data_IF_697392860126
#
_entry.id   IF_697392860126
#
_cell.length_a   1.000
_cell.length_b   1.000
_cell.length_c   1.000
_cell.angle_alpha   90.00
_cell.angle_beta   90.00
_cell.angle_gamma   90.00
#
_symmetry.space_group_name_H-M   'P 1'
#
loop_
_entity.id
_entity.type
_entity.pdbx_description
1 polymer ?
#
# COMPACT_ATOMS: atom_id res chain seq x y z
N UNK A 1 -45.97 21.85 11.64
CA UNK A 1 -45.82 21.28 10.23
C UNK A 1 -44.09 21.11 9.92
N UNK A 2 -43.06 21.71 10.87
CA UNK A 2 -41.83 21.66 10.99
C UNK A 2 -41.19 19.97 11.28
N UNK A 3 -41.72 19.40 12.18
CA UNK A 3 -41.47 17.93 12.70
C UNK A 3 -41.62 16.81 11.48
N UNK A 4 -42.43 17.07 10.20
CA UNK A 4 -42.87 16.24 9.65
C UNK A 4 -41.99 16.77 8.41
N UNK A 5 -41.35 17.11 8.06
CA UNK A 5 -40.38 17.77 7.40
C UNK A 5 -39.17 17.29 7.68
N UNK A 6 -38.65 17.06 9.10
CA UNK A 6 -37.25 16.57 9.51
C UNK A 6 -37.42 14.68 9.20
N UNK A 7 -38.55 14.26 9.47
CA UNK A 7 -38.61 12.94 9.09
C UNK A 7 -38.62 12.81 8.17
N UNK A 8 -39.36 13.29 7.07
CA UNK A 8 -38.69 12.83 5.56
C UNK A 8 -37.99 13.03 5.49
N UNK A 9 -36.53 13.94 5.49
CA UNK A 9 -35.19 14.41 4.63
C UNK A 9 -34.71 12.89 5.76
N UNK A 10 -34.91 12.17 7.07
CA UNK A 10 -34.12 11.46 7.52
C UNK A 10 -34.73 10.32 6.89
N UNK A 11 -35.53 9.92 6.93
CA UNK A 11 -36.05 8.63 5.75
C UNK A 11 -35.77 8.51 4.47
N UNK A 12 -35.39 9.54 4.17
CA UNK A 12 -34.92 9.97 2.62
C UNK A 12 -33.52 9.66 2.67
N UNK A 13 -32.51 9.97 3.69
CA UNK A 13 -31.38 9.40 3.91
C UNK A 13 -31.37 8.30 4.66
N UNK A 14 -31.60 7.49 5.15
CA UNK A 14 -31.85 6.34 5.63
C UNK A 14 -31.95 5.09 4.64
N UNK A 15 -33.07 5.39 3.46
CA UNK A 15 -33.11 4.55 2.20
C UNK A 15 -32.23 4.87 1.17
N UNK A 16 -31.50 5.87 1.22
CA UNK A 16 -30.23 6.05 0.12
C UNK A 16 -28.75 5.29 1.12
N UNK A 17 -28.85 4.82 2.16
CA UNK A 17 -27.68 3.76 2.90
C UNK A 17 -27.95 2.20 2.56
N UNK A 18 -29.28 2.07 1.62
CA UNK A 18 -29.61 0.62 1.48
C UNK A 18 -29.22 0.06 0.36
N UNK A 19 -28.93 1.11 -0.72
CA UNK A 19 -28.93 0.72 -2.30
C UNK A 19 -27.36 1.38 -3.11
N UNK A 20 -26.66 1.19 -2.18
CA UNK A 20 -25.04 1.34 -2.98
C UNK A 20 -24.64 -0.13 -3.55
N UNK A 21 -25.12 0.00 -4.18
CA UNK A 21 -24.37 -1.42 -5.10
C UNK A 21 -23.38 -1.46 -5.31
N UNK A 22 -22.50 -1.96 -4.33
CA UNK A 22 -20.98 -1.85 -4.39
C UNK A 22 -20.11 -2.48 -5.64
N UNK A 23 -20.91 -3.03 -6.78
CA UNK A 23 -20.36 -2.90 -8.25
C UNK A 23 -20.25 -1.73 -8.87
N UNK A 24 -19.56 -0.63 -8.59
CA UNK A 24 -19.50 0.23 -9.35
C UNK A 24 -18.32 0.02 -10.16
N UNK A 25 -18.67 -0.68 -11.18
CA UNK A 25 -17.92 -1.09 -12.19
C UNK A 25 -16.85 0.08 -12.83
N UNK A 26 -15.46 -0.31 -12.58
CA UNK A 26 -14.30 0.69 -12.45
C UNK A 26 -13.97 1.36 -13.84
N UNK A 27 -14.23 0.10 -14.50
CA UNK A 27 -14.01 0.36 -16.10
C UNK A 27 -14.97 1.09 -16.85
N UNK A 28 -16.18 1.13 -16.45
CA UNK A 28 -17.67 1.77 -16.58
C UNK A 28 -17.29 3.36 -16.16
N UNK A 29 -17.16 3.65 -15.44
CA UNK A 29 -16.21 5.09 -15.02
C UNK A 29 -15.32 5.62 -15.89
N UNK A 30 -14.43 4.77 -15.85
CA UNK A 30 -12.95 5.44 -16.58
C UNK A 30 -13.15 5.85 -17.96
N UNK A 31 -14.48 4.97 -19.05
CA UNK A 31 -14.53 5.07 -20.19
C UNK A 31 -15.82 6.52 -19.97
N UNK A 32 -16.65 6.55 -19.27
CA UNK A 32 -17.48 7.16 -19.24
C UNK A 32 -16.80 8.80 -19.16
N UNK A 33 -15.76 8.72 -18.20
CA UNK A 33 -14.81 9.99 -17.78
C UNK A 33 -13.75 10.62 -19.22
N UNK A 34 -13.44 9.58 -20.16
CA UNK A 34 -12.75 9.37 -21.07
C UNK A 34 -13.35 9.96 -22.20
N UNK A 35 -14.74 9.80 -22.01
CA UNK A 35 -16.11 9.46 -23.44
C UNK A 35 -16.87 11.38 -22.93
N UNK A 36 -16.65 11.60 -21.87
CA UNK A 36 -17.06 13.31 -21.47
C UNK A 36 -15.87 14.19 -21.58
N UNK A 37 -14.73 13.75 -21.72
CA UNK A 37 -13.28 14.31 -22.08
C UNK A 37 -13.39 14.54 -23.74
N UNK A 38 -13.68 13.43 -24.21
CA UNK A 38 -13.73 13.33 -25.51
C UNK A 38 -14.54 14.53 -26.07
N UNK A 39 -15.49 14.33 -25.76
CA UNK A 39 -17.16 14.95 -26.43
C UNK A 39 -17.00 16.69 -25.99
N UNK A 40 -16.10 17.22 -25.06
CA UNK A 40 -15.79 18.20 -24.57
C UNK A 40 -14.41 19.12 -25.69
N UNK A 41 -13.66 17.90 -25.94
CA UNK A 41 -12.70 18.08 -26.64
C UNK A 41 -13.66 18.21 -28.16
N UNK A 42 -14.46 17.53 -28.62
CA UNK A 42 -15.01 17.47 -30.00
C UNK A 42 -16.17 18.63 -30.27
N UNK A 43 -16.49 18.82 -29.23
CA UNK A 43 -17.49 20.24 -29.19
C UNK A 43 -16.45 21.53 -29.49
N UNK A 44 -14.99 21.69 -29.19
CA UNK A 44 -14.43 22.93 -28.91
C UNK A 44 -13.83 22.78 -30.25
N UNK A 45 -13.28 21.81 -30.94
CA UNK A 45 -12.85 21.31 -32.37
C UNK A 45 -13.91 22.40 -33.03
N UNK A 46 -15.21 21.35 -32.94
CA UNK A 46 -16.68 21.85 -33.82
C UNK A 46 -16.74 23.54 -33.87
N UNK A 47 -16.65 24.06 -32.43
CA UNK A 47 -16.83 25.32 -32.05
C UNK A 47 -15.80 26.24 -33.04
N UNK A 48 -14.53 25.83 -32.56
CA UNK A 48 -13.35 26.65 -33.98
C UNK A 48 -13.58 26.21 -35.34
N UNK A 49 -14.14 25.46 -35.49
CA UNK A 49 -14.37 25.06 -37.39
C UNK A 49 -15.20 26.11 -37.70
N UNK A 50 -17.04 25.52 -36.87
CA UNK A 50 -17.81 26.19 -37.46
C UNK A 50 -17.46 28.00 -37.36
N UNK A 51 -17.03 28.66 -36.22
CA UNK A 51 -16.48 30.35 -35.82
C UNK A 51 -15.35 30.79 -37.17
N UNK A 52 -15.02 29.97 -37.79
CA UNK A 52 -13.87 30.37 -38.52
C UNK A 52 -14.23 30.48 -40.11
N UNK A 53 -14.79 29.53 -40.26
CA UNK A 53 -15.61 29.60 -41.58
C UNK A 53 -16.52 30.30 -41.83
N UNK A 54 -17.41 30.58 -40.89
CA UNK A 54 -18.50 31.35 -40.79
C UNK A 54 -17.75 32.69 -40.72
N UNK A 55 -17.07 33.41 -40.30
CA UNK A 55 -16.32 34.27 -40.38
C UNK A 55 -16.22 35.01 -41.96
N UNK A 56 -15.44 33.85 -42.17
CA UNK A 56 -14.32 33.65 -43.70
C UNK A 56 -16.09 33.68 -44.72
N UNK A 57 -16.56 33.07 -44.48
CA UNK A 57 -18.25 33.17 -45.49
C UNK A 57 -19.04 34.52 -45.12
N UNK A 58 -19.50 34.68 -44.27
CA UNK A 58 -20.29 36.06 -44.40
C UNK A 58 -19.86 37.20 -43.84
N UNK A 59 -18.35 37.14 -43.83
CA UNK A 59 -17.64 38.93 -43.70
C UNK A 59 -16.10 38.55 -44.48
N UNK A 60 -15.80 37.86 -45.21
CA UNK A 60 -15.42 37.74 -46.36
C UNK A 60 -13.72 37.79 -45.40
N UNK A 61 -13.37 37.33 -44.41
CA UNK A 61 -12.15 37.59 -43.48
C UNK A 61 -10.75 36.75 -44.05
N UNK A 62 -9.99 37.08 -44.16
CA UNK A 62 -8.76 36.32 -44.15
C UNK A 62 -8.91 34.67 -43.46
N UNK A 63 -7.99 34.00 -43.87
CA UNK A 63 -8.53 32.63 -42.59
C UNK A 63 -7.71 32.76 -41.09
N UNK A 64 -6.68 33.74 -41.64
CA UNK A 64 -5.95 34.07 -40.38
C UNK A 64 -6.75 35.23 -39.21
N UNK A 65 -7.77 36.03 -40.24
CA UNK A 65 -7.91 37.40 -39.12
C UNK A 65 -9.56 36.13 -38.54
N UNK A 66 -10.45 35.15 -39.57
CA UNK A 66 -11.06 34.48 -39.03
C UNK A 66 -11.13 33.97 -37.86
N UNK A 67 -10.12 32.89 -38.02
CA UNK A 67 -9.42 31.42 -36.49
C UNK A 67 -8.89 32.85 -35.78
N UNK A 68 -8.56 34.14 -35.81
CA UNK A 68 -8.19 34.81 -34.50
C UNK A 68 -9.23 35.72 -33.91
N UNK A 69 -10.45 36.03 -34.55
CA UNK A 69 -11.78 36.26 -34.08
C UNK A 69 -12.00 35.35 -33.28
N UNK A 70 -12.45 34.22 -34.42
CA UNK A 70 -12.92 33.29 -33.70
C UNK A 70 -12.13 32.57 -32.30
N UNK A 71 -11.19 32.67 -31.72
CA UNK A 71 -10.46 32.00 -30.47
C UNK A 71 -10.49 33.32 -29.80
N UNK A 72 -10.80 35.06 -30.08
CA UNK A 72 -10.96 35.88 -29.02
C UNK A 72 -12.41 35.46 -28.44
N UNK A 73 -13.36 34.96 -29.26
CA UNK A 73 -14.47 34.46 -28.67
C UNK A 73 -14.56 33.17 -28.06
N UNK A 74 -13.72 32.26 -28.65
CA UNK A 74 -13.99 30.85 -27.72
C UNK A 74 -13.20 31.12 -26.26
N UNK A 75 -12.17 31.35 -26.43
CA UNK A 75 -11.04 31.78 -24.88
C UNK A 75 -12.56 33.18 -24.10
N UNK A 76 -12.92 33.22 -24.60
CA UNK A 76 -14.40 34.69 -23.46
C UNK A 76 -12.99 35.78 -23.22
N UNK A 77 -12.13 36.06 -24.10
CA UNK A 77 -11.28 37.02 -23.84
C UNK A 77 -12.02 38.61 -24.10
N UNK A 78 -12.59 38.41 -25.39
CA UNK A 78 -13.56 39.50 -26.11
C UNK A 78 -12.79 40.94 -26.19
N UNK A 79 -11.53 40.86 -26.76
CA UNK A 79 -10.89 42.15 -27.03
C UNK A 79 -11.45 42.89 -27.75
N UNK A 80 -12.64 42.65 -28.52
CA UNK A 80 -12.93 43.39 -29.44
C UNK A 80 -13.13 42.78 -31.33
N UNK A 81 -13.55 43.47 -31.83
CA UNK A 81 -13.41 43.41 -33.57
C UNK A 81 -12.25 43.60 -33.64
N UNK A 82 -11.39 42.27 -35.02
CA UNK A 82 -10.30 42.68 -35.71
C UNK A 82 -10.56 43.46 -36.55
N UNK A 83 -11.79 43.43 -37.79
CA UNK A 83 -12.48 44.50 -38.60
C UNK A 83 -13.86 44.97 -38.67
N UNK A 84 -14.17 45.49 -38.63
CA UNK A 84 -15.66 46.32 -38.66
C UNK A 84 -16.73 45.06 -39.39
N UNK A 85 -17.95 44.85 -37.97
CA UNK A 85 -19.22 43.38 -38.93
C UNK A 85 -19.68 43.59 -39.55
N UNK A 86 -20.52 43.57 -40.45
CA UNK A 86 -22.11 43.53 -41.36
C UNK A 86 -22.90 43.29 -40.05
N UNK A 87 -24.19 43.82 -40.30
CA UNK A 87 -25.11 43.69 -39.70
C UNK A 87 -25.51 42.44 -39.38
N UNK A 88 -24.71 41.46 -40.64
CA UNK A 88 -25.39 39.48 -40.39
C UNK A 88 -24.43 38.75 -39.47
N UNK A 89 -23.11 39.63 -39.82
CA UNK A 89 -21.72 39.25 -38.61
C UNK A 89 -21.88 39.70 -37.52
N UNK A 90 -22.49 40.97 -37.36
CA UNK A 90 -23.65 40.40 -35.49
C UNK A 90 -24.20 39.86 -35.12
N UNK A 91 -25.00 39.49 -35.93
CA UNK A 91 -26.40 38.24 -35.90
C UNK A 91 -25.12 37.13 -35.50
N UNK A 92 -24.72 36.72 -36.40
CA UNK A 92 -23.85 35.26 -35.85
C UNK A 92 -23.27 35.00 -34.82
N UNK A 93 -22.48 36.38 -34.74
CA UNK A 93 -21.38 36.43 -33.68
C UNK A 93 -22.17 36.50 -32.12
N UNK A 94 -23.37 37.03 -32.43
CA UNK A 94 -24.00 37.29 -31.23
C UNK A 94 -24.68 35.95 -30.69
N UNK A 95 -24.96 35.29 -31.71
CA UNK A 95 -25.79 33.53 -31.56
C UNK A 95 -24.42 33.00 -31.26
N UNK A 96 -23.38 32.67 -31.82
CA UNK A 96 -21.87 32.23 -32.05
C UNK A 96 -21.94 32.56 -30.31
N UNK A 97 -21.75 33.45 -29.66
CA UNK A 97 -21.05 33.54 -28.25
C UNK A 97 -22.02 33.20 -27.42
N UNK A 98 -23.10 33.19 -27.61
CA UNK A 98 -24.53 32.23 -26.64
C UNK A 98 -24.18 31.08 -26.46
N UNK A 99 -23.87 30.70 -28.13
CA UNK A 99 -23.85 28.58 -27.67
C UNK A 99 -21.68 28.52 -27.43
N UNK A 100 -21.14 29.30 -27.38
CA UNK A 100 -19.84 29.31 -27.01
C UNK A 100 -19.72 29.28 -25.08
N UNK A 101 -20.70 29.82 -24.74
CA UNK A 101 -20.78 30.03 -23.25
C UNK A 101 -21.20 29.19 -22.78
N UNK A 102 -22.28 28.20 -23.54
CA UNK A 102 -22.83 27.18 -22.82
C UNK A 102 -21.73 26.17 -23.10
N UNK A 103 -20.40 25.54 -24.23
CA UNK A 103 -19.78 24.77 -24.31
C UNK A 103 -18.26 25.15 -23.34
N UNK A 104 -18.22 26.48 -23.10
CA UNK A 104 -17.37 26.66 -21.94
C UNK A 104 -18.05 26.40 -20.61
N UNK A 105 -19.12 26.63 -20.48
CA UNK A 105 -19.79 25.58 -19.08
C UNK A 105 -19.63 24.54 -19.27
N UNK A 106 -19.59 23.65 -19.94
CA UNK A 106 -19.59 22.03 -19.91
C UNK A 106 -18.30 22.23 -19.87
N UNK A 107 -17.70 22.62 -20.85
CA UNK A 107 -15.85 21.86 -20.38
C UNK A 107 -15.83 22.60 -18.90
N UNK A 108 -15.96 23.24 -17.99
CA UNK A 108 -15.57 23.47 -17.10
C UNK A 108 -16.15 22.57 -15.71
N UNK A 109 -17.55 21.98 -16.27
CA UNK A 109 -17.79 21.34 -15.49
C UNK A 109 -17.04 19.95 -15.64
N UNK A 110 -16.85 19.39 -16.30
CA UNK A 110 -15.72 18.32 -16.69
C UNK A 110 -14.90 18.48 -16.01
N UNK A 111 -14.07 19.10 -16.31
CA UNK A 111 -12.82 19.77 -15.73
C UNK A 111 -12.90 19.37 -13.65
N UNK A 112 -13.44 19.98 -13.62
CA UNK A 112 -14.10 20.59 -12.28
C UNK A 112 -14.40 19.36 -11.55
N UNK A 113 -15.50 18.26 -12.31
CA UNK A 113 -15.46 17.11 -11.47
C UNK A 113 -14.25 15.94 -11.65
N UNK A 114 -13.32 16.09 -12.58
CA UNK A 114 -12.03 15.69 -12.53
C UNK A 114 -11.38 15.79 -11.74
N UNK A 115 -11.13 17.11 -11.02
CA UNK A 115 -10.19 17.49 -10.20
C UNK A 115 -10.76 16.80 -8.97
N UNK A 116 -12.33 17.39 -8.49
CA UNK A 116 -13.04 16.89 -7.48
C UNK A 116 -12.87 15.43 -6.90
N UNK A 117 -13.06 14.45 -8.25
CA UNK A 117 -12.99 13.22 -7.97
C UNK A 117 -11.61 12.54 -8.00
N UNK A 118 -10.65 13.12 -7.93
CA UNK A 118 -9.20 13.33 -7.05
C UNK A 118 -8.59 12.05 -8.19
N UNK A 119 -9.26 11.81 -9.19
CA UNK A 119 -8.53 10.98 -10.44
C UNK A 119 -7.37 11.54 -10.88
N UNK A 120 -6.80 12.99 -10.67
CA UNK A 120 -5.71 13.45 -11.00
C UNK A 120 -4.07 12.87 -10.36
N UNK A 121 -4.79 13.16 -9.08
CA UNK A 121 -3.92 12.56 -7.69
C UNK A 121 -3.40 11.06 -7.88
N UNK A 122 -4.11 10.12 -8.75
CA UNK A 122 -4.18 8.88 -9.12
C UNK A 122 -3.08 8.59 -10.22
N UNK A 123 -3.31 9.53 -11.15
CA UNK A 123 -2.26 9.32 -12.48
C UNK A 123 -1.11 10.09 -12.41
N UNK A 124 -0.94 10.78 -11.49
CA UNK A 124 0.33 11.77 -10.90
C UNK A 124 1.21 10.82 -9.96
N UNK A 125 0.51 10.03 -8.87
CA UNK A 125 0.96 9.25 -8.23
C UNK A 125 1.56 7.75 -8.96
N UNK A 126 0.51 6.92 -10.05
CA UNK A 126 0.72 6.18 -10.47
C UNK A 126 1.86 6.68 -11.77
N UNK A 127 2.39 7.40 -12.08
CA UNK A 127 3.29 8.08 -13.27
C UNK A 127 4.81 8.41 -12.29
N UNK A 128 4.71 8.62 -11.01
CA UNK A 128 5.60 8.60 -10.14
C UNK A 128 6.68 7.27 -9.05
N UNK A 129 5.63 6.75 -9.00
CA UNK A 129 5.40 4.99 -7.94
C UNK A 129 6.03 4.51 -9.27
N UNK A 130 6.28 4.29 -10.26
CA UNK A 130 6.10 3.08 -10.92
C UNK A 130 7.76 3.10 -11.09
N UNK A 131 8.26 3.72 -11.40
CA UNK A 131 9.74 4.46 -11.73
C UNK A 131 10.63 3.87 -10.22
N UNK A 132 9.97 4.34 -8.66
CA UNK A 132 10.21 4.15 -7.80
C UNK A 132 10.43 2.43 -7.21
N UNK A 133 9.45 1.66 -7.25
CA UNK A 133 8.92 0.80 -6.84
C UNK A 133 9.15 -0.95 -7.99
N UNK A 134 9.66 -0.21 -9.01
CA UNK A 134 10.46 -1.08 -10.10
C UNK A 134 11.76 -1.97 -9.95
N UNK A 135 12.55 -0.93 -8.95
CA UNK A 135 13.71 -0.75 -8.52
C UNK A 135 13.27 -1.97 -7.14
N UNK A 136 12.39 -2.39 -6.27
CA UNK A 136 12.68 -2.85 -5.18
C UNK A 136 12.25 -4.87 -5.90
N UNK A 137 12.93 -5.16 -5.14
CA UNK A 137 13.69 -6.69 -5.43
C UNK A 137 13.23 -6.98 -3.92
N UNK A 138 13.29 -8.34 -3.89
CA UNK A 138 13.16 -9.14 -2.49
C UNK A 138 12.59 -8.61 -1.60
N UNK A 139 11.66 -7.82 -1.43
CA UNK A 139 11.26 -6.74 -0.28
C UNK A 139 9.69 -6.95 0.84
N UNK A 140 9.85 -6.27 1.37
CA UNK A 140 8.33 -6.92 2.32
C UNK A 140 7.15 -5.90 2.04
N UNK A 141 5.84 -6.18 1.98
CA UNK A 141 4.94 -5.61 1.94
C UNK A 141 4.15 -5.41 3.24
N UNK A 142 3.73 -4.51 3.50
CA UNK A 142 3.50 -4.22 4.83
C UNK A 142 2.07 -3.76 4.72
N UNK A 143 1.10 -4.13 4.93
CA UNK A 143 -0.64 -3.90 4.21
C UNK A 143 -1.16 -3.15 5.63
N UNK A 144 -1.70 -2.01 5.95
CA UNK A 144 -2.18 -1.19 6.94
C UNK A 144 -0.82 -0.47 8.00
N UNK A 145 -1.57 0.56 8.51
CA UNK A 145 -0.64 0.75 9.19
C UNK A 145 -1.35 1.43 10.29
N UNK A 146 -2.29 0.62 10.96
CA UNK A 146 -2.81 0.72 12.21
C UNK A 146 -1.88 0.20 13.52
N UNK A 147 -2.41 0.57 14.70
CA UNK A 147 -1.40 -0.17 15.88
C UNK A 147 -1.15 -1.01 15.45
N UNK A 148 -1.22 -2.23 15.14
CA UNK A 148 -0.26 -3.57 14.43
C UNK A 148 0.67 -3.20 13.30
N UNK A 149 0.60 -2.53 12.27
CA UNK A 149 0.95 -2.44 11.17
C UNK A 149 1.98 -1.45 11.52
N UNK A 150 1.85 -0.23 12.44
CA UNK A 150 2.93 0.65 12.65
C UNK A 150 3.75 0.36 13.39
N UNK A 151 3.61 -0.72 14.23
CA UNK A 151 4.62 -1.42 15.18
C UNK A 151 5.49 -2.37 14.19
N UNK A 152 4.85 -2.91 13.29
CA UNK A 152 5.70 -4.12 12.05
C UNK A 152 6.57 -2.91 11.46
N UNK A 153 6.24 -1.95 11.15
CA UNK A 153 7.12 -0.91 10.19
C UNK A 153 7.98 -0.79 10.79
N UNK A 154 8.00 -0.02 12.63
CA UNK A 154 9.07 -0.04 13.01
C UNK A 154 10.04 -0.92 13.17
N UNK A 155 9.57 -1.80 13.83
CA UNK A 155 10.43 -3.07 14.04
C UNK A 155 11.22 -3.53 12.58
N UNK A 156 10.45 -3.68 11.12
CA UNK A 156 11.79 -3.69 10.34
C UNK A 156 12.58 -2.88 10.07
N UNK A 157 11.79 -1.52 9.99
CA UNK A 157 13.35 -0.16 9.80
C UNK A 157 14.09 -0.81 10.60
N UNK A 158 14.26 -0.90 12.23
CA UNK A 158 15.01 -1.04 12.85
C UNK A 158 16.11 -2.22 13.03
N UNK A 159 15.53 -3.45 12.06
CA UNK A 159 16.22 -4.38 11.50
C UNK A 159 16.92 -4.06 10.44
N UNK A 160 16.67 -2.80 10.04
CA UNK A 160 16.98 -2.25 8.38
C UNK A 160 16.65 -3.34 7.07
N UNK A 161 15.51 -4.13 7.31
CA UNK A 161 14.46 -4.55 6.33
C UNK A 161 13.92 -3.36 5.14
N UNK A 162 13.88 -3.13 3.42
CA UNK A 162 13.42 -2.76 2.43
C UNK A 162 11.52 -3.16 2.73
N UNK A 163 11.08 -2.25 2.80
CA UNK A 163 9.80 -2.63 2.94
C UNK A 163 8.58 -1.22 2.12
N UNK A 164 7.46 -2.04 1.96
CA UNK A 164 6.20 -0.73 1.16
C UNK A 164 5.40 -1.06 2.11
N UNK A 165 4.73 0.22 2.40
CA UNK A 165 3.31 0.29 3.40
C UNK A 165 2.56 0.49 2.06
N UNK A 166 1.62 0.15 2.49
CA UNK A 166 -0.01 0.11 1.79
C UNK A 166 -1.17 0.61 2.67
N UNK A 167 -1.45 1.98 2.54
CA UNK A 167 -2.48 2.08 3.92
C UNK A 167 -3.68 3.09 2.45
N UNK A 168 -4.38 3.19 3.49
CA UNK A 168 -5.98 3.11 2.37
C UNK A 168 -6.65 4.50 3.17
N UNK A 169 -6.17 4.71 4.40
CA UNK A 169 -7.56 5.59 5.35
C UNK A 169 -6.13 6.94 5.75
N UNK A 170 -6.72 8.25 5.36
CA UNK A 170 -5.62 9.77 5.81
C UNK A 170 -5.85 9.33 6.94
N UNK A 171 -6.49 8.97 7.88
CA UNK A 171 -6.45 9.04 9.55
C UNK A 171 -5.25 8.22 9.78
N UNK A 172 -5.07 6.86 9.17
CA UNK A 172 -4.05 6.38 9.75
C UNK A 172 -2.51 6.73 9.00
N UNK A 173 -2.83 7.39 7.87
CA UNK A 173 -1.58 8.49 7.37
C UNK A 173 -0.67 9.24 7.91
N UNK A 174 -1.78 9.88 8.66
CA UNK A 174 -1.17 11.20 9.63
C UNK A 174 -0.03 10.94 10.34
N UNK A 175 -0.13 9.48 10.96
CA UNK A 175 0.94 9.06 11.95
C UNK A 175 2.50 8.58 11.25
N UNK A 176 2.23 8.79 9.67
CA UNK A 176 3.23 8.53 8.95
C UNK A 176 4.29 9.37 8.81
N UNK A 177 5.42 8.80 9.24
CA UNK A 177 6.72 10.46 9.37
C UNK A 177 6.54 11.13 7.86
N UNK A 178 7.19 12.34 7.75
CA UNK A 178 6.93 13.07 6.39
C UNK A 178 8.40 12.34 5.45
N UNK A 179 9.12 11.96 6.76
CA UNK A 179 10.14 11.14 5.73
C UNK A 179 10.76 9.66 6.60
N UNK A 180 9.59 8.92 6.29
CA UNK A 180 9.47 7.69 6.51
C UNK A 180 10.66 6.55 6.53
N UNK A 181 11.47 6.42 5.60
CA UNK A 181 12.51 6.20 5.03
C UNK A 181 12.24 4.89 4.40
N UNK A 182 10.61 4.47 4.06
CA UNK A 182 10.40 3.79 3.19
C UNK A 182 9.58 4.10 2.26
N UNK A 183 8.63 3.14 1.58
CA UNK A 183 8.10 3.68 0.09
C UNK A 183 6.49 3.40 0.89
N UNK A 184 5.63 4.24 0.52
CA UNK A 184 3.89 4.41 0.72
C UNK A 184 3.19 4.26 -0.55
N UNK A 185 2.47 3.64 -0.52
CA UNK A 185 1.19 3.51 -1.16
C UNK A 185 -0.61 3.73 -0.92
N UNK A 186 -0.65 5.28 -1.00
CA UNK A 186 -2.20 5.32 -0.64
C UNK A 186 -3.00 4.98 -1.38
N UNK A 187 -3.65 3.56 -1.33
CA UNK A 187 -5.07 3.05 -2.11
C UNK A 187 -5.33 1.83 -0.80
N UNK A 188 -6.11 1.25 -1.45
CA UNK A 188 -6.61 -0.21 -1.13
C UNK A 188 -5.89 -1.07 -1.84
N UNK A 189 -5.00 -2.10 -0.45
CA UNK A 189 -5.13 -3.12 -0.87
C UNK A 189 -5.47 -4.43 -1.30
N UNK A 190 -6.66 -4.28 -1.21
CA UNK A 190 -7.65 -5.12 -1.45
C UNK A 190 -8.25 -5.20 -3.20
N UNK A 191 -7.47 -4.73 -3.43
CA UNK A 191 -7.35 -4.28 -5.27
C UNK A 191 -5.99 -4.28 -5.96
N UNK A 192 -5.87 -5.46 -6.95
CA UNK A 192 -5.29 -6.18 -7.76
C UNK A 192 -4.12 -5.46 -7.89
N UNK A 193 -4.57 -4.62 -8.55
CA UNK A 193 -3.55 -3.60 -9.39
C UNK A 193 -2.57 -2.98 -7.86
N UNK A 194 -2.87 -2.50 -6.72
CA UNK A 194 -1.96 -2.20 -6.03
C UNK A 194 -1.51 -2.53 -5.53
N UNK A 195 -1.15 -4.14 -5.00
CA UNK A 195 -0.80 -5.20 -4.65
C UNK A 195 0.53 -5.60 -5.81
N UNK A 196 -0.28 -5.03 -7.49
CA UNK A 196 1.39 -5.20 -8.29
C UNK A 196 1.94 -3.76 -8.33
N UNK A 197 1.08 -2.49 -8.40
CA UNK A 197 2.45 -1.38 -7.41
C UNK A 197 3.41 -1.52 -6.58
N UNK A 198 2.72 -2.20 -5.42
CA UNK A 198 3.41 -2.54 -4.33
C UNK A 198 4.97 -3.65 -4.97
N UNK A 199 4.39 -4.19 -5.66
CA UNK A 199 5.91 -4.92 -6.67
C UNK A 199 5.83 -6.29 -6.23
N UNK A 200 4.36 -7.33 -5.62
CA UNK A 200 4.21 -8.66 -5.23
C UNK A 200 4.81 -9.50 -5.93
N UNK A 201 4.72 -9.04 -7.03
CA UNK A 201 5.25 -10.16 -8.03
C UNK A 201 7.03 -10.51 -7.67
N UNK A 202 7.90 -9.47 -7.23
CA UNK A 202 9.00 -9.71 -6.99
C UNK A 202 9.33 -10.15 -5.22
N UNK A 203 8.31 -9.53 -4.33
CA UNK A 203 7.98 -9.43 -3.05
C UNK A 203 8.10 -10.72 -1.87
N UNK A 204 9.65 -10.83 -1.31
CA UNK A 204 9.98 -11.92 -0.61
C UNK A 204 8.78 -12.56 0.54
N UNK A 205 7.83 -10.71 1.14
CA UNK A 205 6.91 -11.09 2.05
C UNK A 205 5.58 -10.30 1.80
N UNK A 206 4.65 -10.66 2.10
CA UNK A 206 3.38 -9.57 2.66
C UNK A 206 3.22 -10.07 4.22
N UNK A 207 2.79 -8.45 5.07
CA UNK A 207 2.43 -8.79 5.99
C UNK A 207 1.26 -7.86 6.11
N UNK A 208 -0.41 -8.73 6.43
CA UNK A 208 -1.42 -7.90 6.67
C UNK A 208 -1.99 -8.07 7.50
N UNK A 209 -2.22 -6.81 7.87
CA UNK A 209 -2.53 -6.16 9.60
C UNK A 209 -3.97 -5.44 9.76
N UNK A 210 -4.98 -5.65 8.33
CA UNK A 210 -6.11 -4.78 8.30
C UNK A 210 -6.96 -5.41 9.55
N UNK A 211 -8.28 -4.32 10.04
CA UNK A 211 -9.26 -4.96 11.23
C UNK A 211 -9.75 -6.40 10.72
N UNK A 212 -9.84 -5.67 9.37
CA UNK A 212 -11.27 -6.85 8.61
C UNK A 212 -10.57 -8.30 8.13
N UNK A 213 -11.06 -9.37 8.58
CA UNK A 213 -10.48 -10.66 8.12
C UNK A 213 -11.03 -10.89 7.20
N UNK A 214 -11.83 -10.56 6.01
CA UNK A 214 -12.38 -11.19 4.99
C UNK A 214 -11.71 -10.04 3.91
N UNK A 215 -10.97 -8.68 4.10
CA UNK A 215 -10.36 -7.75 3.21
C UNK A 215 -8.92 -9.04 3.69
N UNK A 216 -8.61 -9.40 4.67
CA UNK A 216 -7.19 -9.92 4.64
C UNK A 216 -7.05 -11.32 3.75
N UNK A 217 -8.18 -12.37 4.19
CA UNK A 217 -8.30 -13.56 2.95
C UNK A 217 -8.56 -13.13 1.74
N UNK A 218 -9.09 -11.71 1.26
CA UNK A 218 -8.95 -11.23 -0.10
C UNK A 218 -7.49 -11.40 -0.66
N UNK A 219 -6.92 -10.23 0.33
CA UNK A 219 -5.00 -10.05 -0.14
C UNK A 219 -4.65 -11.11 -0.61
N UNK A 220 -4.91 -12.34 0.97
CA UNK A 220 -3.78 -13.47 0.83
C UNK A 220 -4.42 -14.27 -0.35
N UNK A 221 -5.81 -14.41 -0.76
CA UNK A 221 -5.92 -15.27 -2.03
C UNK A 221 -5.43 -14.97 -3.54
N UNK A 222 -5.74 -13.02 -3.44
CA UNK A 222 -5.31 -12.25 -4.57
C UNK A 222 -3.77 -12.32 -4.59
N UNK A 223 -2.54 -12.27 -3.07
CA UNK A 223 -1.10 -12.19 -3.12
C UNK A 223 -0.43 -13.63 -3.74
N UNK A 224 -1.76 -14.41 -3.57
CA UNK A 224 -0.76 -15.83 -3.89
C UNK A 224 -1.27 -16.74 -5.36
N UNK A 225 -2.25 -15.99 -5.45
CA UNK A 225 -2.99 -15.60 -7.22
C UNK A 225 -1.59 -15.13 -8.01
N UNK A 226 -1.12 -13.86 -7.78
CA UNK A 226 0.19 -13.19 -8.26
C UNK A 226 1.37 -13.42 -7.95
N UNK A 227 2.01 -14.18 -6.58
CA UNK A 227 3.22 -14.61 -7.05
C UNK A 227 2.56 -15.94 -5.40
N UNK A 228 3.23 -17.14 -6.19
CA UNK A 228 2.68 -18.63 -5.57
C UNK A 228 3.80 -18.44 -4.40
N UNK A 229 4.89 -18.28 -4.68
CA UNK A 229 6.24 -18.34 -3.70
C UNK A 229 6.30 -17.29 -2.72
N UNK A 230 5.19 -16.20 -2.46
CA UNK A 230 5.55 -15.06 -1.47
C UNK A 230 4.91 -15.60 -0.37
N UNK A 231 5.98 -15.47 1.21
CA UNK A 231 5.77 -15.79 2.03
C UNK A 231 4.73 -14.84 2.70
N UNK A 232 3.10 -15.53 3.11
CA UNK A 232 2.18 -14.42 3.85
C UNK A 232 2.15 -14.75 5.05
N UNK A 233 2.35 -12.97 5.89
CA UNK A 233 1.90 -13.36 7.44
C UNK A 233 0.75 -12.63 7.78
N UNK A 234 -0.57 -13.44 8.01
CA UNK A 234 -1.98 -12.77 8.02
C UNK A 234 -2.54 -12.23 9.43
N UNK A 235 -2.95 -11.13 9.82
CA UNK A 235 -3.46 -10.74 10.98
C UNK A 235 -5.23 -11.99 11.07
N UNK A 236 -5.30 -12.31 12.19
CA UNK A 236 -6.87 -12.88 12.33
C UNK A 236 -7.41 -12.30 13.53
N UNK A 237 -8.74 -12.02 13.81
CA UNK A 237 -9.14 -11.62 14.62
C UNK A 237 -10.01 -12.52 16.22
N UNK A 238 -9.61 -13.98 15.57
CA UNK A 238 -10.12 -14.97 15.74
C UNK A 238 -9.49 -16.80 15.31
N UNK A 239 -9.94 -17.71 16.15
CA UNK A 239 -9.26 -19.11 15.32
C UNK A 239 -10.75 -19.41 14.26
N UNK A 240 -11.38 -19.16 14.63
CA UNK A 240 -12.42 -18.97 12.89
C UNK A 240 -11.83 -18.53 12.10
N UNK A 241 -11.28 -17.29 11.70
CA UNK A 241 -10.23 -16.60 10.87
C UNK A 241 -9.45 -17.01 10.73
N UNK A 242 -8.80 -17.61 11.66
CA UNK A 242 -7.24 -17.91 11.22
C UNK A 242 -7.15 -19.10 10.32
N UNK A 243 -8.30 -20.52 10.12
CA UNK A 243 -8.33 -21.75 9.53
C UNK A 243 -8.68 -21.19 8.33
N UNK A 244 -9.49 -19.75 8.73
CA UNK A 244 -9.74 -19.45 6.51
C UNK A 244 -8.85 -18.99 6.29
N UNK A 245 -7.32 -18.30 6.61
CA UNK A 245 -6.89 -17.49 6.15
C UNK A 245 -5.52 -18.52 5.96
N UNK A 246 -5.54 -19.09 6.60
CA UNK A 246 -4.27 -20.48 6.45
C UNK A 246 -4.97 -21.60 4.95
N UNK A 247 -6.17 -21.36 4.59
CA UNK A 247 -6.89 -21.76 3.65
C UNK A 247 -6.68 -21.14 2.29
N UNK A 248 -6.66 -19.99 2.69
CA UNK A 248 -6.59 -18.56 1.76
C UNK A 248 -5.27 -18.19 1.35
N UNK A 249 -4.21 -19.26 1.62
CA UNK A 249 -2.92 -19.34 1.51
C UNK A 249 -2.15 -18.41 1.95
N UNK A 250 -2.13 -18.01 3.48
CA UNK A 250 -0.91 -17.66 4.59
C UNK A 250 -0.57 -18.58 5.13
N UNK A 251 0.99 -18.11 5.04
CA UNK A 251 2.13 -19.00 5.62
C UNK A 251 1.93 -19.03 6.82
N UNK A 252 1.52 -18.10 7.80
CA UNK A 252 1.41 -17.62 9.09
C UNK A 252 0.40 -16.71 9.51
N UNK A 253 -0.39 -17.15 10.67
CA UNK A 253 -1.58 -16.17 11.14
C UNK A 253 -0.73 -15.70 12.49
N UNK A 254 -1.42 -14.53 12.88
CA UNK A 254 -0.92 -13.67 14.27
C UNK A 254 -2.65 -13.89 14.43
N UNK A 255 -2.58 -14.12 16.06
CA UNK A 255 -4.10 -13.48 16.64
C UNK A 255 -3.50 -12.22 17.60
N UNK A 256 -3.10 -10.87 17.38
CA UNK A 256 -1.86 -10.00 18.68
C UNK A 256 -3.37 -9.58 19.85
N UNK A 257 -4.21 -9.75 19.30
CA UNK A 257 -5.11 -9.53 20.76
C UNK A 257 -5.50 -10.73 21.89
N UNK A 258 -5.54 -12.08 21.45
CA UNK A 258 -5.52 -13.34 22.14
C UNK A 258 -3.82 -13.57 22.89
N UNK A 259 -2.80 -13.07 21.66
CA UNK A 259 -1.18 -13.01 22.25
C UNK A 259 -1.40 -11.56 23.24
N UNK A 260 -1.49 -10.84 23.11
CA UNK A 260 -1.50 -9.75 24.04
C UNK A 260 -2.42 -10.21 25.40
N UNK A 261 -3.44 -10.71 25.65
CA UNK A 261 -4.67 -11.00 26.85
C UNK A 261 -3.41 -12.33 27.63
N UNK A 262 -3.23 -13.33 26.55
CA UNK A 262 -2.13 -14.28 27.56
C UNK A 262 -1.15 -13.75 28.06
N UNK A 263 0.09 -13.28 27.44
CA UNK A 263 0.49 -11.99 27.71
C UNK A 263 0.46 -11.26 29.10
N UNK A 264 -0.64 -10.45 29.58
CA UNK A 264 -1.38 -9.82 30.54
C UNK A 264 -1.42 -10.91 31.40
N UNK A 265 -1.93 -12.35 31.49
CA UNK A 265 -2.52 -13.25 32.11
C UNK A 265 -1.31 -13.99 32.81
N UNK A 266 0.06 -14.15 31.90
CA UNK A 266 1.21 -14.33 32.52
C UNK A 266 1.79 -13.63 33.26
N UNK A 267 2.12 -12.26 32.94
CA UNK A 267 2.74 -11.15 34.11
C UNK A 267 2.02 -11.33 35.92
N UNK A 268 0.65 -11.91 36.03
CA UNK A 268 0.57 -12.08 37.19
C UNK A 268 0.55 -13.78 37.62
N UNK A 269 0.78 -14.84 36.45
CA UNK A 269 0.85 -16.04 37.11
C UNK A 269 2.27 -16.39 37.14
N UNK A 270 3.01 -16.14 36.17
CA UNK A 270 4.14 -16.31 35.99
C UNK A 270 5.19 -14.78 36.08
N UNK A 271 5.17 -13.89 36.80
CA UNK A 271 6.07 -12.35 36.56
C UNK A 271 7.35 -13.27 36.22
N UNK A 272 8.01 -14.07 36.48
CA UNK A 272 9.36 -13.94 36.63
C UNK A 272 10.13 -14.54 35.55
N UNK A 273 8.82 -15.22 34.32
CA UNK A 273 9.27 -16.03 33.38
C UNK A 273 8.60 -15.29 32.36
N UNK A 274 7.70 -14.40 32.37
CA UNK A 274 7.68 -13.25 31.32
C UNK A 274 8.92 -12.42 31.43
N UNK A 275 9.49 -11.61 32.45
CA UNK A 275 10.17 -11.01 32.79
C UNK A 275 11.94 -11.65 31.62
N UNK A 276 11.79 -12.65 32.10
CA UNK A 276 13.41 -13.40 31.92
C UNK A 276 12.82 -13.59 30.32
N UNK A 277 11.67 -13.92 29.35
CA UNK A 277 11.13 -13.85 28.24
C UNK A 277 11.61 -12.11 27.69
N UNK A 278 11.12 -11.48 28.27
CA UNK A 278 11.39 -10.31 28.15
C UNK A 278 12.73 -9.66 27.71
N UNK A 279 13.36 -10.07 28.87
CA UNK A 279 15.31 -9.92 28.28
C UNK A 279 15.34 -11.03 27.38
N UNK A 280 15.47 -11.92 26.83
CA UNK A 280 15.51 -12.72 25.64
C UNK A 280 15.31 -12.68 24.24
N UNK A 281 14.12 -11.64 24.85
CA UNK A 281 13.56 -11.26 23.50
C UNK A 281 13.65 -9.28 23.32
N UNK A 282 15.09 -9.65 23.64
CA UNK A 282 15.28 -7.68 23.93
C UNK A 282 14.28 -6.48 24.10
N UNK A 283 13.41 -6.87 24.97
CA UNK A 283 12.16 -5.87 25.04
C UNK A 283 12.73 -5.20 26.30
N UNK A 284 13.48 -5.39 26.82
CA UNK A 284 14.33 -4.91 28.30
C UNK A 284 15.64 -4.32 27.49
N UNK A 285 16.32 -3.57 28.31
CA UNK A 285 17.54 -2.97 28.21
C UNK A 285 18.60 -3.90 28.81
N UNK A 286 18.89 -5.13 28.72
CA UNK A 286 19.50 -5.73 29.62
C UNK A 286 20.11 -6.49 27.80
N UNK A 287 21.69 -6.88 28.72
CA UNK A 287 22.88 -6.87 27.43
C UNK A 287 23.18 -8.30 27.08
N UNK A 288 21.57 -9.32 27.27
CA UNK A 288 21.28 -10.77 27.05
C UNK A 288 20.37 -10.32 25.70
N UNK A 289 21.57 -11.47 24.64
CA UNK A 289 20.40 -11.66 23.24
C UNK A 289 20.54 -12.91 22.74
N UNK A 290 19.85 -13.27 22.14
CA UNK A 290 19.27 -14.64 21.53
C UNK A 290 19.31 -13.96 19.90
N UNK A 291 20.38 -15.31 19.55
CA UNK A 291 20.66 -15.09 18.06
C UNK A 291 20.69 -16.38 16.99
N UNK A 292 20.53 -16.32 16.07
CA UNK A 292 20.15 -17.34 15.07
C UNK A 292 21.20 -17.48 13.94
N UNK A 293 22.03 -18.95 14.42
CA UNK A 293 22.98 -18.96 12.86
C UNK A 293 22.64 -19.83 12.06
N UNK A 294 23.00 -19.57 11.00
CA UNK A 294 22.63 -20.85 10.16
C UNK A 294 24.15 -21.82 9.98
N UNK A 295 23.89 -22.94 9.81
CA UNK A 295 25.08 -23.89 9.63
C UNK A 295 26.13 -23.36 8.22
N UNK A 296 25.59 -22.77 7.11
CA UNK A 296 26.40 -22.38 6.56
C UNK A 296 27.57 -20.79 6.75
N UNK A 297 26.73 -20.59 7.84
CA UNK A 297 27.72 -19.29 8.54
C UNK A 297 28.70 -19.53 9.16
N UNK A 298 28.95 -21.09 9.69
CA UNK A 298 29.94 -21.32 10.63
C UNK A 298 31.06 -21.35 9.48
N UNK A 299 32.30 -21.47 10.10
CA UNK A 299 33.59 -21.63 9.47
C UNK A 299 33.70 -23.15 9.04
N UNK A 300 34.63 -23.90 7.98
CA UNK A 300 34.07 -24.97 7.57
C UNK A 300 34.93 -25.84 8.95
N UNK A 301 35.84 -25.51 9.30
CA UNK A 301 36.53 -26.04 10.84
C UNK A 301 35.60 -26.79 11.69
N UNK A 302 34.36 -26.17 11.74
CA UNK A 302 33.29 -26.19 12.69
C UNK A 302 31.89 -26.80 12.41
N UNK A 303 32.19 -27.18 11.28
CA UNK A 303 30.72 -27.61 10.41
C UNK A 303 30.93 -29.58 10.38
N UNK A 304 30.04 -29.94 10.84
CA UNK A 304 29.68 -31.29 11.31
C UNK A 304 30.61 -31.57 12.28
N UNK A 305 30.44 -30.71 13.49
CA UNK A 305 31.15 -31.11 14.75
C UNK A 305 30.12 -31.51 15.97
N UNK A 306 29.99 -32.06 16.70
CA UNK A 306 29.62 -31.97 18.14
C UNK A 306 29.55 -30.98 18.71
N UNK A 307 28.99 -30.69 19.79
CA UNK A 307 28.23 -29.46 20.68
C UNK A 307 29.42 -29.57 21.60
N UNK A 308 29.92 -30.83 21.56
CA UNK A 308 31.09 -30.69 22.90
C UNK A 308 32.61 -30.46 21.83
N UNK A 309 32.73 -30.72 20.60
CA UNK A 309 34.47 -30.26 19.98
C UNK A 309 33.66 -28.64 19.67
N UNK A 310 33.10 -28.25 19.79
CA UNK A 310 32.46 -26.90 19.50
C UNK A 310 33.04 -25.93 20.79
N UNK A 311 33.07 -26.95 21.69
CA UNK A 311 33.07 -25.88 22.80
C UNK A 311 32.65 -24.52 23.42
N UNK A 312 31.67 -23.95 22.63
CA UNK A 312 31.08 -22.81 22.20
C UNK A 312 30.89 -22.09 23.75
N UNK A 313 30.95 -22.68 25.02
CA UNK A 313 30.45 -21.96 26.37
C UNK A 313 31.92 -21.90 26.40
N UNK A 314 33.21 -22.79 26.61
CA UNK A 314 34.16 -22.49 26.94
C UNK A 314 35.25 -21.05 26.34
N UNK A 315 34.78 -21.18 25.25
CA UNK A 315 35.66 -20.33 24.05
C UNK A 315 34.83 -18.42 24.04
N UNK A 316 33.87 -18.77 24.18
CA UNK A 316 33.18 -17.79 24.04
C UNK A 316 32.41 -17.18 24.97
N UNK A 317 31.55 -18.03 25.54
CA UNK A 317 30.93 -17.56 26.82
C UNK A 317 29.89 -17.73 26.38
N UNK A 318 29.09 -17.93 25.27
CA UNK A 318 27.76 -18.09 24.66
C UNK A 318 27.53 -19.53 25.39
N UNK A 319 25.90 -19.85 25.10
CA UNK A 319 25.44 -21.35 25.14
C UNK A 319 24.40 -21.52 24.30
N UNK A 320 24.37 -22.52 23.59
CA UNK A 320 23.56 -23.13 22.82
C UNK A 320 22.36 -23.80 23.35
N UNK A 321 21.38 -23.09 23.34
CA UNK A 321 20.41 -22.92 24.25
C UNK A 321 19.25 -24.34 23.19
N UNK A 322 19.63 -23.75 21.88
CA UNK A 322 18.64 -25.30 20.92
C UNK A 322 19.41 -25.44 19.74
N UNK A 323 18.67 -26.36 18.71
CA UNK A 323 18.97 -26.73 16.90
C UNK A 323 18.00 -26.41 16.66
N UNK A 324 17.94 -26.04 15.47
CA UNK A 324 16.01 -26.57 14.68
C UNK A 324 17.00 -26.90 13.66
N UNK A 325 16.73 -28.43 13.45
CA UNK A 325 16.69 -29.13 12.42
C UNK A 325 15.72 -29.24 11.32
N UNK A 326 15.99 -29.29 10.07
CA UNK A 326 14.80 -29.25 9.11
C UNK A 326 13.67 -30.63 8.95
N UNK A 327 14.40 -31.28 9.63
CA UNK A 327 13.52 -32.26 9.53
C UNK A 327 12.72 -33.31 11.22
N UNK A 328 13.32 -33.09 12.04
CA UNK A 328 13.13 -33.05 13.50
C UNK A 328 12.70 -32.16 13.96
N UNK A 329 12.69 -30.90 13.51
CA UNK A 329 12.83 -29.51 14.18
C UNK A 329 13.42 -28.86 15.54
N UNK A 330 12.69 -28.52 16.19
CA UNK A 330 13.49 -28.23 17.19
C UNK A 330 13.85 -28.82 18.29
N UNK A 331 15.42 -29.27 18.72
CA UNK A 331 15.96 -29.79 19.67
C UNK A 331 16.58 -29.11 20.63
N UNK A 332 16.22 -29.09 22.03
CA UNK A 332 16.01 -28.25 22.84
C UNK A 332 17.44 -28.36 23.94
N UNK A 333 18.09 -27.81 24.41
CA UNK A 333 18.59 -28.35 25.24
C UNK A 333 20.02 -29.66 24.97
N UNK A 334 20.55 -29.51 23.35
CA UNK A 334 21.00 -30.36 22.78
C UNK A 334 22.32 -31.16 23.67
N UNK A 335 22.60 -32.48 23.44
CA UNK A 335 23.66 -32.99 24.26
C UNK A 335 25.06 -33.15 23.59
N UNK A 336 25.77 -33.16 24.32
CA UNK A 336 27.41 -32.53 24.13
C UNK A 336 27.66 -33.72 23.08
N UNK A 337 27.20 -34.67 22.30
CA UNK A 337 27.07 -35.63 21.58
C UNK A 337 26.47 -35.37 20.26
N UNK A 338 25.82 -34.13 20.52
CA UNK A 338 25.06 -33.72 19.39
C UNK A 338 25.66 -33.04 18.02
N UNK A 339 25.15 -33.64 16.48
CA UNK A 339 25.80 -32.78 15.75
C UNK A 339 25.38 -32.11 15.30
N UNK A 340 26.20 -30.72 14.32
CA UNK A 340 25.58 -29.39 13.93
C UNK A 340 25.54 -30.39 12.40
N UNK A 341 24.52 -30.61 11.80
CA UNK A 341 24.65 -30.83 10.47
C UNK A 341 23.95 -29.66 9.75
N UNK A 342 23.66 -30.12 7.55
CA UNK A 342 23.94 -28.97 6.68
C UNK A 342 22.46 -29.11 6.80
N UNK A 343 21.66 -27.25 7.52
CA UNK A 343 20.58 -27.26 7.00
C UNK A 343 20.05 -26.62 8.77
N UNK A 344 21.00 -26.99 9.42
CA UNK A 344 20.62 -26.73 11.05
C UNK A 344 20.95 -25.62 11.40
N UNK A 345 19.93 -24.68 12.45
CA UNK A 345 19.80 -23.38 12.70
C UNK A 345 20.48 -23.29 14.27
N UNK A 346 22.06 -22.83 14.56
CA UNK A 346 21.91 -22.69 15.95
C UNK A 346 21.61 -21.97 16.78
N UNK A 347 20.59 -21.56 17.78
CA UNK A 347 20.23 -20.81 18.59
C UNK A 347 20.73 -20.33 19.77
N UNK A 348 21.78 -19.35 19.65
CA UNK A 348 22.67 -18.85 20.76
C UNK A 348 22.23 -17.85 21.56
N UNK A 349 22.58 -18.15 22.94
CA UNK A 349 22.17 -17.02 23.55
C UNK A 349 23.95 -16.54 24.40
N UNK A 350 23.63 -15.18 24.92
CA UNK A 350 24.88 -14.61 25.47
C UNK A 350 24.53 -13.11 25.48
N UNK A 351 25.56 -12.61 26.43
CA UNK A 351 25.84 -11.29 25.98
C UNK A 351 26.29 -10.21 24.83
N UNK A 352 26.34 -9.31 24.65
CA UNK A 352 27.00 -8.69 23.39
C UNK A 352 28.11 -9.28 22.90
N UNK A 353 29.06 -9.16 24.13
CA UNK A 353 29.81 -9.24 24.18
C UNK A 353 30.22 -11.30 23.80
N UNK A 354 29.10 -11.48 24.61
CA UNK A 354 29.75 -13.15 24.25
C UNK A 354 29.03 -13.46 22.62
N UNK A 355 27.91 -12.94 22.01
CA UNK A 355 27.60 -13.53 20.51
C UNK A 355 28.97 -12.52 19.71
N UNK A 356 29.53 -11.68 20.10
CA UNK A 356 30.71 -10.77 19.56
C UNK A 356 31.84 -11.88 18.92
N UNK A 357 32.07 -12.37 20.40
CA UNK A 357 33.01 -13.58 20.90
C UNK A 357 32.63 -14.84 20.01
N UNK A 358 31.28 -15.49 19.75
CA UNK A 358 30.80 -16.63 18.72
C UNK A 358 31.44 -15.86 17.41
N UNK A 359 30.53 -14.95 16.81
CA UNK A 359 30.87 -14.53 15.68
C UNK A 359 32.24 -14.37 15.19
N UNK A 360 33.11 -14.30 15.78
CA UNK A 360 34.59 -14.01 15.66
C UNK A 360 35.28 -15.65 16.16
N UNK A 361 35.02 -16.36 15.99
CA UNK A 361 34.86 -17.42 16.80
C UNK A 361 34.64 -19.14 15.32
N UNK A 362 33.57 -18.67 16.05
CA UNK A 362 32.50 -19.83 15.00
C UNK A 362 32.40 -19.32 13.18
N UNK A 363 31.84 -18.02 13.07
CA UNK A 363 31.39 -17.48 12.28
C UNK A 363 32.67 -17.03 11.29
#
# INVERSE_FOLDING_TARGET
MLKLSFRLILYIYEDDRLKINTNVDHDAIMRESVRSFLLAAAFLLTSVLVGTLGYMVIEGYSGLDAFYMTMLIVSSVGFGEVLPLSDAGKIFTSVYMVLNLGIFAYIVSVISRYIFEGEFRKIFTTLIFNKRTRKLDNHIIVVGYGRTGAKTCDELKKSGKKFVLVENKDSALKYVPEKPGFEVITDDATEEEVLIRAGIKSAKSIIITLPNDADNMLICITAKGLNPNVNIIARASNEGAEKKLYRAGANKVVKPFAIGGIHMAHLITQPHVIEFLEILTGMTKQDLKLEEFQFNELKEEYRNKTIKELDIRKNTGATVLGIKDPAEGFIFDPNSDTVVENGDVLIILGSEEHIDRFKMYCV
#
